data_IF_849877218387
#
_entry.id   IF_849877218387
#
_cell.length_a   1.000
_cell.length_b   1.000
_cell.length_c   1.000
_cell.angle_alpha   90.00
_cell.angle_beta   90.00
_cell.angle_gamma   90.00
#
_symmetry.space_group_name_H-M   'P 1'
#
loop_
_entity.id
_entity.type
_entity.pdbx_description
1 polymer ?
#
# COMPACT_ATOMS: atom_id res chain seq x y z
N UNK A 1 6.78 10.53 -19.96
CA UNK A 1 6.65 11.98 -20.44
C UNK A 1 6.67 12.87 -19.13
N UNK A 2 7.25 13.92 -18.74
CA UNK A 2 6.79 14.68 -17.56
C UNK A 2 5.93 16.00 -18.02
N UNK A 3 5.08 15.05 -17.32
CA UNK A 3 3.71 17.02 -17.65
C UNK A 3 3.23 17.01 -15.77
N UNK A 4 2.25 18.00 -16.25
CA UNK A 4 1.35 18.97 -15.25
C UNK A 4 0.32 19.04 -15.24
N UNK A 5 -0.18 17.40 -16.42
CA UNK A 5 -1.81 17.62 -16.94
C UNK A 5 -2.54 16.63 -15.29
N UNK A 6 -1.87 16.23 -14.37
CA UNK A 6 -2.29 15.05 -13.45
C UNK A 6 -1.16 14.32 -12.64
N UNK A 7 -1.41 14.38 -11.19
CA UNK A 7 -0.95 13.34 -10.60
C UNK A 7 -0.87 12.01 -10.78
N UNK A 8 -1.81 11.55 -11.00
CA UNK A 8 -1.81 10.45 -11.64
C UNK A 8 -1.34 9.58 -12.69
N UNK A 9 -0.55 10.66 -13.58
CA UNK A 9 -0.16 10.27 -14.99
C UNK A 9 1.48 9.39 -14.41
N UNK A 10 1.69 9.95 -12.63
CA UNK A 10 2.49 9.32 -11.81
C UNK A 10 3.09 7.89 -12.06
N UNK A 11 4.21 6.81 -12.11
CA UNK A 11 3.79 5.51 -11.60
C UNK A 11 4.13 5.20 -10.39
N UNK A 12 4.12 4.16 -10.12
CA UNK A 12 4.07 3.76 -8.33
C UNK A 12 5.57 3.99 -8.27
N UNK A 13 5.55 4.76 -6.68
CA UNK A 13 7.27 5.11 -6.00
C UNK A 13 7.58 3.20 -5.88
N UNK A 14 9.07 3.28 -5.88
CA UNK A 14 10.11 1.85 -5.84
C UNK A 14 9.35 1.19 -4.36
N UNK A 15 9.40 2.03 -3.47
CA UNK A 15 8.89 1.31 -2.10
C UNK A 15 7.68 1.00 -2.26
N UNK A 16 6.72 1.59 -2.66
CA UNK A 16 5.46 0.51 -2.22
C UNK A 16 5.46 -0.43 -3.80
N UNK A 17 5.82 -0.41 -4.55
CA UNK A 17 6.24 -1.73 -5.59
C UNK A 17 6.86 -2.78 -4.61
N UNK A 18 8.05 -2.85 -4.31
CA UNK A 18 8.91 -3.33 -2.90
C UNK A 18 7.62 -4.17 -2.15
N UNK A 19 7.41 -3.13 -1.21
CA UNK A 19 5.97 -3.58 -0.59
C UNK A 19 5.09 -4.42 -0.75
N UNK A 20 4.06 -4.27 -2.20
CA UNK A 20 3.46 -5.21 -3.27
C UNK A 20 4.32 -6.73 -3.53
N UNK A 21 5.38 -6.37 -3.95
CA UNK A 21 6.40 -7.75 -4.22
C UNK A 21 6.53 -8.58 -2.51
N UNK A 22 6.68 -7.95 -1.45
CA UNK A 22 6.79 -8.65 -0.13
C UNK A 22 5.97 -9.15 0.32
N UNK A 23 4.35 -8.79 -0.03
CA UNK A 23 2.93 -9.24 0.07
C UNK A 23 2.47 -10.12 -0.54
N UNK A 24 3.31 -10.37 -1.89
CA UNK A 24 2.68 -11.37 -3.01
C UNK A 24 3.93 -12.81 -2.23
N UNK A 25 3.41 -13.30 -1.32
CA UNK A 25 4.30 -14.45 -0.59
C UNK A 25 3.03 -15.00 0.09
N UNK A 26 2.95 -16.42 -0.54
CA UNK A 26 1.77 -17.01 -0.11
C UNK A 26 0.34 -17.28 -0.41
N UNK A 27 -0.36 -17.93 0.68
CA UNK A 27 -2.21 -16.83 0.45
C UNK A 27 -2.25 -16.07 1.66
N UNK A 28 -3.25 -15.65 1.34
CA UNK A 28 -3.91 -14.09 2.02
C UNK A 28 -5.58 -14.37 2.44
N UNK A 29 -6.29 -14.77 3.56
CA UNK A 29 -7.46 -13.94 3.54
C UNK A 29 -8.10 -13.22 2.45
N UNK A 30 -9.34 -13.13 2.00
CA UNK A 30 -9.92 -11.97 0.74
C UNK A 30 -10.66 -11.19 1.86
N UNK A 31 -10.89 -10.03 1.53
CA UNK A 31 -11.63 -8.96 1.96
C UNK A 31 -11.63 -8.21 2.91
N UNK A 32 -10.20 -8.13 2.88
CA UNK A 32 -9.45 -7.40 4.13
C UNK A 32 -8.99 -7.97 5.32
N UNK A 33 -9.15 -9.71 5.12
CA UNK A 33 -8.69 -10.18 6.43
C UNK A 33 -7.53 -10.70 6.45
N UNK A 34 -6.45 -10.16 5.95
CA UNK A 34 -5.27 -10.26 5.76
C UNK A 34 -4.23 -9.58 7.15
N UNK A 35 -3.15 -10.05 7.16
CA UNK A 35 -1.96 -9.60 7.83
C UNK A 35 -1.79 -8.11 7.08
N UNK A 36 -1.75 -8.07 6.58
CA UNK A 36 -1.16 -6.48 5.31
C UNK A 36 -1.85 -5.27 5.81
N UNK A 37 -3.20 -5.96 5.43
CA UNK A 37 -4.76 -4.88 6.27
C UNK A 37 -4.52 -4.27 7.95
N UNK A 38 -4.54 -5.43 8.31
CA UNK A 38 -4.38 -5.41 9.99
C UNK A 38 -2.77 -4.00 10.46
N UNK A 39 -1.85 -4.48 9.40
CA UNK A 39 -0.78 -3.74 9.78
C UNK A 39 -0.87 -1.81 9.05
N UNK A 40 -1.65 -1.63 7.86
CA UNK A 40 -2.29 -0.90 7.69
C UNK A 40 -2.75 0.15 8.23
N UNK A 41 -4.37 -0.37 8.73
CA UNK A 41 -4.85 0.17 9.86
C UNK A 41 -4.02 0.44 10.88
N UNK A 42 -3.42 -0.49 11.93
CA UNK A 42 -2.76 -0.48 13.00
C UNK A 42 -1.66 0.96 12.46
N UNK A 43 -1.07 1.29 11.46
CA UNK A 43 -0.24 2.33 10.95
C UNK A 43 -0.95 3.74 10.86
N UNK A 44 -2.58 3.80 10.63
CA UNK A 44 -2.79 4.67 10.40
C UNK A 44 -3.52 5.25 11.78
N UNK A 45 -3.94 4.31 13.10
CA UNK A 45 -4.55 4.58 14.00
C UNK A 45 -3.12 5.49 14.47
N UNK A 46 -2.34 4.99 14.69
CA UNK A 46 -0.65 5.56 14.81
C UNK A 46 -0.51 6.79 14.21
N UNK A 47 -0.95 6.80 13.51
CA UNK A 47 -0.33 8.28 12.49
C UNK A 47 -1.35 9.87 12.75
N UNK A 48 -2.56 8.98 13.03
CA UNK A 48 -3.44 9.85 13.08
C UNK A 48 -4.43 10.23 14.56
N UNK A 49 -3.51 9.11 15.70
CA UNK A 49 -3.92 9.68 16.79
C UNK A 49 -4.86 9.01 17.90
N UNK A 50 -5.59 7.69 17.41
CA UNK A 50 -6.15 6.97 17.88
C UNK A 50 -5.41 6.30 19.51
#
# INVERSE_FOLDING_TARGET
MRSLASDNYAGVHPAVLAAITAANAGHAPAYGSDSTTDQAVAAFRRELGD
#
